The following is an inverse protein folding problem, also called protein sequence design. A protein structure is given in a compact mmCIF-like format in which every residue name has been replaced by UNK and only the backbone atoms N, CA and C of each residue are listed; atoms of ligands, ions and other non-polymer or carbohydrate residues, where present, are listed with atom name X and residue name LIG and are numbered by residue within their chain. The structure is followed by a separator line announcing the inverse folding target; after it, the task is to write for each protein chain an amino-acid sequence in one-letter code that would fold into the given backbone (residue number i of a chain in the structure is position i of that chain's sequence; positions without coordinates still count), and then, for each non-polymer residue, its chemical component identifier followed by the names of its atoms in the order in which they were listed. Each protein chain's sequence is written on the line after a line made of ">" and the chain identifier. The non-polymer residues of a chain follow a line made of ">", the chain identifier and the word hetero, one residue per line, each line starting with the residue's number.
data_IF_386930239231
#
_entry.id   IF_386930239231
#
_cell.length_a   1.000
_cell.length_b   1.000
_cell.length_c   1.000
_cell.angle_alpha   90.00
_cell.angle_beta   90.00
_cell.angle_gamma   90.00
#
_symmetry.space_group_name_H-M   'P 1'
#
loop_
_entity.id
_entity.type
_entity.pdbx_description
1 polymer ?
#
# COMPACT_ATOMS: atom_id res chain seq x y z
N UNK A 1 1.40 -5.82 -7.28
CA UNK A 1 -0.34 -6.02 -8.15
C UNK A 1 -0.81 -6.94 -7.25
N UNK A 2 -1.70 -7.04 -7.77
CA UNK A 2 -3.06 -7.82 -7.51
C UNK A 2 -2.26 -9.05 -6.26
N UNK A 3 -2.16 -9.34 -5.22
CA UNK A 3 -2.04 -10.40 -4.04
C UNK A 3 -2.21 -10.31 -2.43
N UNK A 4 -2.41 -11.51 -2.02
CA UNK A 4 -2.45 -11.22 -0.61
C UNK A 4 -1.15 -10.87 0.33
N UNK A 5 -1.22 -10.86 1.46
CA UNK A 5 -0.02 -10.60 2.69
C UNK A 5 1.38 -11.86 2.08
N UNK A 6 2.06 -11.84 2.15
CA UNK A 6 2.71 -13.21 2.10
C UNK A 6 4.17 -13.02 2.45
N UNK A 7 5.66 -13.77 3.12
CA UNK A 7 6.70 -13.41 3.88
C UNK A 7 7.49 -12.77 3.17
N UNK A 8 7.55 -13.23 2.04
CA UNK A 8 8.75 -13.05 1.43
C UNK A 8 8.83 -11.37 1.00
N UNK A 9 7.53 -10.38 0.70
CA UNK A 9 7.34 -9.33 1.10
C UNK A 9 8.69 -8.55 2.33
N UNK A 10 8.36 -9.17 3.60
CA UNK A 10 9.78 -8.80 4.77
C UNK A 10 11.11 -9.18 3.86
N UNK A 11 11.02 -10.96 3.81
CA UNK A 11 11.92 -11.94 4.39
C UNK A 11 13.01 -11.92 2.85
N UNK A 12 12.30 -11.01 1.39
CA UNK A 12 13.23 -10.71 0.58
C UNK A 12 12.97 -9.66 -0.34
N UNK A 13 11.89 -9.25 -0.44
CA UNK A 13 11.65 -7.99 -0.82
C UNK A 13 12.21 -6.45 -0.43
N UNK A 14 11.67 -6.41 1.37
CA UNK A 14 11.94 -5.52 1.95
C UNK A 14 13.10 -5.83 2.46
N UNK A 15 13.74 -6.94 2.23
CA UNK A 15 15.68 -6.92 3.25
C UNK A 15 16.62 -6.96 2.45
N UNK A 16 16.03 -7.23 1.20
CA UNK A 16 17.29 -6.96 0.05
C UNK A 16 17.34 -6.05 -0.89
N UNK A 17 16.19 -5.12 -0.94
CA UNK A 17 15.92 -3.97 -1.92
C UNK A 17 16.03 -2.69 -0.96
N UNK A 18 15.98 -1.30 -1.21
CA UNK A 18 15.94 -0.15 -1.24
C UNK A 18 14.40 0.66 -2.18
N UNK A 19 13.52 0.54 -1.44
CA UNK A 19 12.15 0.78 -2.27
C UNK A 19 11.69 2.58 -1.92
N UNK A 20 12.20 2.93 -2.87
CA UNK A 20 11.10 4.86 -3.29
C UNK A 20 9.83 4.66 -2.89
N UNK A 21 9.25 4.10 -3.90
CA UNK A 21 8.10 3.78 -3.71
C UNK A 21 7.07 2.31 -4.19
N UNK A 22 6.49 2.13 -3.30
CA UNK A 22 5.59 0.75 -3.40
C UNK A 22 4.06 1.44 -3.80
N UNK A 23 3.48 0.76 -4.47
CA UNK A 23 1.94 0.39 -4.74
C UNK A 23 1.43 -0.36 -4.44
N UNK A 24 0.54 -0.59 -3.63
CA UNK A 24 0.06 -1.94 -2.50
C UNK A 24 -1.68 -1.35 -2.91
N UNK A 25 -2.20 -2.76 -3.24
CA UNK A 25 -3.61 -3.41 -3.11
C UNK A 25 -4.09 -2.58 -1.59
N UNK A 26 -5.23 -1.78 -1.12
CA UNK A 26 -6.10 -2.32 -0.62
C UNK A 26 -7.53 -2.57 -0.52
N UNK A 27 -8.21 -2.89 -1.73
CA UNK A 27 -9.47 -3.11 -2.28
C UNK A 27 -10.60 -4.36 -1.63
N UNK A 28 -8.99 -5.33 -0.47
CA UNK A 28 -9.93 -6.47 -0.02
C UNK A 28 -10.46 -7.56 -1.11
N UNK A 29 -11.51 -8.25 -0.67
CA UNK A 29 -11.76 -9.63 -1.50
C UNK A 29 -11.22 -10.56 -2.55
N UNK A 30 -10.55 -9.46 -3.54
CA UNK A 30 -9.55 -10.35 -4.22
C UNK A 30 -7.73 -10.30 -4.09
N UNK A 31 -7.41 -9.33 -3.04
CA UNK A 31 -6.15 -8.64 -2.86
C UNK A 31 -6.00 -8.37 -1.29
N UNK A 32 -5.08 -7.99 -0.83
CA UNK A 32 -5.02 -6.87 0.65
C UNK A 32 -6.09 -6.20 0.90
N UNK A 33 -6.83 -6.53 1.65
CA UNK A 33 -7.31 -5.05 2.28
C UNK A 33 -6.70 -3.81 3.11
N UNK A 34 -7.11 -3.07 3.65
CA UNK A 34 -6.23 -2.21 4.31
C UNK A 34 -5.51 -2.44 5.28
N UNK A 35 -5.56 -3.52 5.93
CA UNK A 35 -5.09 -3.90 7.22
C UNK A 35 -3.60 -4.80 6.77
N UNK A 36 -4.08 -5.86 6.14
CA UNK A 36 -2.98 -6.32 5.30
C UNK A 36 -1.77 -5.74 4.35
N UNK A 37 -2.23 -4.31 3.88
CA UNK A 37 -1.66 -3.58 3.39
C UNK A 37 -0.59 -2.97 3.73
N UNK A 38 -1.12 -2.51 5.36
CA UNK A 38 -0.10 -1.49 6.39
C UNK A 38 0.54 -3.25 6.80
N UNK A 39 0.41 -4.14 7.08
CA UNK A 39 1.65 -4.84 7.10
C UNK A 39 2.43 -5.01 6.48
N UNK A 40 2.16 -5.31 5.39
CA UNK A 40 2.96 -5.41 3.85
C UNK A 40 3.79 -3.32 3.83
N UNK A 41 3.43 -2.58 4.04
CA UNK A 41 4.22 -1.51 3.78
C UNK A 41 4.81 -1.56 5.30
N UNK A 42 5.01 -2.22 6.40
CA UNK A 42 5.90 -1.65 7.35
C UNK A 42 6.91 -3.11 7.32
N UNK A 43 6.65 -4.20 6.43
CA UNK A 43 7.60 -5.02 6.19
C UNK A 43 8.55 -4.76 4.47
N UNK A 44 7.99 -3.78 3.80
CA UNK A 44 8.71 -3.48 2.18
C UNK A 44 9.16 -2.28 3.02
N UNK A 45 8.63 -1.50 3.83
CA UNK A 45 9.91 -0.28 4.48
C UNK A 45 10.16 0.67 3.36
N UNK A 46 8.91 0.90 1.67
CA UNK A 46 9.21 1.88 0.83
C UNK A 46 9.38 3.08 2.02
N UNK A 47 9.71 4.59 1.02
CA UNK A 47 10.14 5.51 1.30
C UNK A 47 8.25 5.93 1.09
N UNK A 48 8.42 5.70 0.25
CA UNK A 48 6.56 6.35 -0.07
C UNK A 48 5.56 4.80 -0.86
N UNK A 49 4.44 5.17 0.04
CA UNK A 49 3.19 4.30 -0.55
C UNK A 49 1.79 4.68 -1.05
N UNK A 50 1.92 3.89 -2.02
CA UNK A 50 0.65 4.19 -3.09
C UNK A 50 -0.39 3.61 -2.69
N UNK A 51 -1.60 3.61 -2.01
CA UNK A 51 -2.81 2.56 -2.33
C UNK A 51 -3.52 2.84 -3.48
N UNK A 52 -3.66 1.43 -4.29
CA UNK A 52 -4.08 1.29 -5.47
C UNK A 52 -5.42 0.37 -5.43
N UNK A 53 -5.80 -0.09 -6.54
CA UNK A 53 -7.02 -1.59 -6.90
C UNK A 53 -8.30 -1.39 -5.35
N UNK A 54 -8.59 -0.11 -5.55
CA UNK A 54 -9.79 0.54 -4.76
C UNK A 54 -10.66 0.87 -5.20
N UNK A 55 -12.22 1.22 -4.85
CA UNK A 55 -12.68 1.96 -5.06
C UNK A 55 -13.27 1.92 -6.64
N UNK A 56 -12.85 1.11 -7.47
CA UNK A 56 -13.54 1.22 -8.93
C UNK A 56 -14.94 0.46 -8.88
N UNK A 57 -15.18 -0.71 -7.93
CA UNK A 57 -16.81 -1.12 -7.56
C UNK A 57 -16.95 -1.26 -6.10
N UNK A 58 -18.15 -1.23 -6.17
CA UNK A 58 -18.95 -0.85 -4.43
C UNK A 58 -18.33 -2.10 -3.60
N UNK A 59 -17.87 -3.37 -4.29
CA UNK A 59 -17.32 -4.78 -3.55
C UNK A 59 -15.61 -4.05 -2.86
N UNK A 60 -15.28 -3.43 -3.54
CA UNK A 60 -13.67 -3.11 -3.33
C UNK A 60 -13.59 -1.43 -2.66
N UNK A 61 -15.14 -0.98 -1.87
CA UNK A 61 -15.22 -0.13 -1.66
C UNK A 61 -14.31 0.19 -0.19
N UNK A 62 -13.43 1.02 0.01
CA UNK A 62 -12.59 1.51 1.46
C UNK A 62 -11.98 2.98 0.89
N UNK A 63 -11.80 3.13 2.51
CA UNK A 63 -11.50 4.85 2.82
C UNK A 63 -9.77 4.66 2.79
N UNK A 64 -9.27 5.38 1.61
CA UNK A 64 -7.61 5.51 1.23
C UNK A 64 -7.02 6.58 2.43
N UNK A 65 -7.90 7.55 2.58
CA UNK A 65 -7.91 8.77 4.14
C UNK A 65 -6.77 7.46 5.42
N UNK A 66 -8.16 6.87 5.81
CA UNK A 66 -7.88 6.14 6.66
C UNK A 66 -6.71 5.15 6.77
N UNK A 67 -6.30 4.41 5.69
CA UNK A 67 -5.64 3.78 5.30
C UNK A 67 -4.21 4.37 5.25
N UNK A 68 -3.95 6.05 4.97
CA UNK A 68 -3.04 7.10 4.80
C UNK A 68 -2.62 7.74 6.06
N UNK A 69 -3.56 7.28 7.28
CA UNK A 69 -3.56 8.07 8.00
C UNK A 69 -2.33 6.88 8.96
N UNK A 70 -2.78 5.63 9.01
CA UNK A 70 -2.50 4.28 9.46
C UNK A 70 -1.12 3.74 9.17
N UNK A 71 -0.99 4.27 8.06
CA UNK A 71 0.36 4.20 7.41
C UNK A 71 1.55 5.24 8.11
N UNK A 72 1.36 6.23 8.13
CA UNK A 72 1.69 7.41 8.62
C UNK A 72 2.27 7.33 10.29
N UNK A 73 1.34 6.72 10.71
CA UNK A 73 1.16 6.90 12.11
C UNK A 73 2.26 5.85 12.69
N UNK A 74 2.04 4.74 12.24
CA UNK A 74 3.03 3.28 12.16
C UNK A 74 4.43 2.75 11.80
N UNK A 75 4.43 3.86 10.69
CA UNK A 75 5.82 3.27 9.55
C UNK A 75 6.54 4.66 9.27
N UNK A 76 7.82 4.65 8.89
CA UNK A 76 8.52 5.71 7.94
C UNK A 76 7.88 6.32 7.34
N UNK A 77 7.32 5.54 6.40
CA UNK A 77 7.23 5.54 5.12
C UNK A 77 5.82 6.73 4.59
N UNK A 78 5.77 7.68 3.83
CA UNK A 78 4.77 8.79 3.75
C UNK A 78 3.71 8.07 2.95
N UNK A 79 2.15 8.44 3.64
CA UNK A 79 1.68 7.80 2.53
C UNK A 79 0.76 8.81 1.68
N UNK A 80 0.88 8.25 0.15
CA UNK A 80 0.26 9.61 -1.03
C UNK A 80 -1.03 8.80 -1.85
N UNK A 81 -2.09 9.49 -1.37
CA UNK A 81 -3.37 9.18 -2.40
C UNK A 81 -3.04 9.61 -3.73
N UNK A 82 -2.68 9.27 -4.91
CA UNK A 82 -3.41 9.29 -6.23
C UNK A 82 -3.96 9.42 -6.95
N UNK A 83 -5.05 10.06 -7.30
CA UNK A 83 -6.67 10.18 -8.41
C UNK A 83 -6.29 9.75 -9.48
N UNK A 84 -7.16 8.79 -10.42
CA UNK A 84 -6.87 8.50 -11.69
C UNK A 84 -6.37 9.50 -12.37
N UNK A 85 -5.55 9.79 -13.32
CA UNK A 85 -5.23 10.90 -14.30
C UNK A 85 -4.33 11.73 -13.72
N UNK A 86 -4.02 11.77 -12.30
CA UNK A 86 -3.01 12.40 -11.59
C UNK A 86 -1.17 12.33 -11.93
N UNK A 87 -0.51 12.58 -11.31
CA UNK A 87 0.94 12.58 -11.33
C UNK A 87 1.57 13.18 -10.55
N UNK A 88 3.14 12.65 -9.47
CA UNK A 88 3.62 13.54 -8.67
C UNK A 88 5.00 13.34 -9.03
N UNK A 89 5.98 14.39 -8.93
CA UNK A 89 7.50 13.84 -8.99
C UNK A 89 8.08 14.00 -7.82
N UNK A 90 8.81 13.18 -7.80
CA UNK A 90 10.10 13.42 -6.82
C UNK A 90 10.87 13.43 -6.44
#
# INVERSE_FOLDING_TARGET
>A
GDTGLFSDMREVIGRFNQIDIAFLPIGDNYTMGPEDALIAAEWLKAETVIPIHYNTWPLIEQDPELFKQQVEQKTESKCIIINPGQSKEF
#
